data_IF_464561411106
#
_entry.id   IF_464561411106
#
_cell.length_a   1.000
_cell.length_b   1.000
_cell.length_c   1.000
_cell.angle_alpha   90.00
_cell.angle_beta   90.00
_cell.angle_gamma   90.00
#
_symmetry.space_group_name_H-M   'P 1'
#
loop_
_entity.id
_entity.type
_entity.pdbx_description
1 polymer ?
#
# COMPACT_ATOMS: atom_id res chain seq x y z
N UNK A 1 -1.70 6.44 -8.45
CA UNK A 1 -1.24 5.29 -7.78
C UNK A 1 -1.24 5.19 -6.63
N UNK A 2 -1.15 4.39 -5.83
CA UNK A 2 -0.92 3.79 -4.16
C UNK A 2 0.75 3.27 -4.09
N UNK A 3 1.07 4.10 -2.66
CA UNK A 3 1.87 3.60 -2.12
C UNK A 3 1.46 2.35 -1.54
N UNK A 4 2.53 1.03 -1.80
CA UNK A 4 2.37 0.00 -0.33
C UNK A 4 3.08 0.40 0.50
N UNK A 5 1.85 0.23 2.22
CA UNK A 5 2.60 0.47 3.49
C UNK A 5 2.93 -0.70 4.05
N UNK A 6 2.24 -2.16 3.72
CA UNK A 6 2.09 -3.18 3.99
C UNK A 6 2.71 -4.34 3.25
N UNK A 7 3.44 -5.66 3.20
CA UNK A 7 2.83 -6.64 2.39
C UNK A 7 1.81 -7.37 2.19
N UNK A 8 1.13 -7.36 0.90
CA UNK A 8 -0.12 -8.03 0.99
C UNK A 8 -0.02 -8.90 -0.33
N UNK A 9 -1.30 -9.58 -0.66
CA UNK A 9 -1.26 -10.68 -1.59
C UNK A 9 -2.95 -9.82 -2.01
N UNK A 10 -2.59 -9.25 -3.18
CA UNK A 10 -3.80 -8.98 -4.32
C UNK A 10 -4.62 -9.86 -5.04
N UNK A 11 -5.43 -10.71 -4.40
CA UNK A 11 -6.13 -12.00 -4.52
C UNK A 11 -7.23 -11.01 -6.33
N UNK A 12 -7.27 -9.85 -6.52
CA UNK A 12 -8.24 -9.05 -7.78
C UNK A 12 -6.70 -9.33 -8.99
N UNK A 13 -5.95 -9.26 -8.48
CA UNK A 13 -4.70 -9.17 -9.85
C UNK A 13 -3.80 -10.71 -9.48
N UNK A 14 -4.93 -12.03 -10.21
CA UNK A 14 -3.81 -13.03 -9.89
C UNK A 14 -3.25 -13.35 -8.87
N UNK A 15 -3.14 -13.26 -7.47
CA UNK A 15 -2.40 -13.67 -6.37
C UNK A 15 -0.99 -12.83 -6.44
N UNK A 16 -0.87 -11.44 -6.80
CA UNK A 16 0.15 -10.90 -7.11
C UNK A 16 0.17 -10.33 -5.67
N UNK A 17 1.83 -10.60 -5.32
CA UNK A 17 2.05 -10.16 -3.87
C UNK A 17 2.75 -8.53 -4.22
N UNK A 18 2.47 -7.91 -3.07
CA UNK A 18 2.89 -6.22 -3.04
C UNK A 18 3.31 -6.38 -2.12
N UNK A 19 5.20 -5.68 -1.82
CA UNK A 19 5.66 -5.49 -1.10
C UNK A 19 5.88 -3.94 -0.62
N UNK A 20 6.22 -3.64 0.44
CA UNK A 20 6.12 -2.37 1.07
C UNK A 20 7.46 -1.28 0.34
N UNK A 21 7.14 -0.28 0.15
CA UNK A 21 7.51 0.84 -1.05
C UNK A 21 7.60 0.17 -2.45
N UNK A 22 6.61 -0.63 -3.01
CA UNK A 22 5.83 -0.72 -4.60
C UNK A 22 5.17 0.32 -4.57
N UNK A 23 4.69 0.13 -5.72
CA UNK A 23 3.10 1.00 -6.35
C UNK A 23 2.37 0.03 -6.60
N UNK A 24 1.28 0.60 -6.31
CA UNK A 24 -0.06 -0.20 -6.65
C UNK A 24 -1.00 0.62 -7.33
N UNK A 25 -1.96 0.07 -8.28
CA UNK A 25 -1.39 -1.33 -9.30
C UNK A 25 -0.32 -1.91 -10.03
N UNK A 26 0.49 -2.95 -10.10
CA UNK A 26 1.24 -2.95 -10.91
C UNK A 26 1.10 -2.95 -12.07
N UNK A 27 1.81 -2.10 -13.32
CA UNK A 27 1.73 -2.07 -14.79
C UNK A 27 0.99 -3.41 -15.44
N UNK A 28 -0.23 -3.08 -15.71
CA UNK A 28 -0.99 -3.57 -16.64
C UNK A 28 -2.45 -4.40 -15.77
N UNK A 29 -2.03 -3.93 -14.39
CA UNK A 29 -3.48 -4.08 -14.09
C UNK A 29 -4.34 -2.76 -13.58
N UNK A 30 -5.40 -2.53 -13.11
CA UNK A 30 -6.42 -1.82 -12.91
C UNK A 30 -7.15 -1.95 -11.78
N UNK A 31 -6.67 -0.77 -10.55
CA UNK A 31 -7.01 -0.80 -9.27
C UNK A 31 -9.02 -0.47 -8.81
N UNK A 32 -9.01 -0.87 -8.65
CA UNK A 32 -10.77 -0.99 -8.23
C UNK A 32 -10.83 -0.23 -6.98
N UNK A 33 -11.83 0.79 -6.80
CA UNK A 33 -12.68 1.40 -6.06
C UNK A 33 -12.39 1.03 -4.93
N UNK A 34 -13.52 0.03 -4.82
CA UNK A 34 -13.93 -0.57 -3.51
C UNK A 34 -13.11 -1.38 -2.74
N UNK A 35 -11.94 -2.44 -3.58
CA UNK A 35 -10.55 -2.69 -3.16
C UNK A 35 -9.97 -1.42 -2.96
N UNK A 36 -9.07 -0.77 -3.00
CA UNK A 36 -8.34 0.84 -2.49
C UNK A 36 -9.35 0.95 -1.80
N UNK A 37 -10.28 1.46 -1.22
CA UNK A 37 -10.82 1.90 0.07
C UNK A 37 -10.66 0.92 1.01
N UNK A 38 -11.04 -0.54 1.01
CA UNK A 38 -10.86 -1.63 1.60
C UNK A 38 -8.90 -1.64 1.99
N UNK A 39 -8.19 -1.43 1.17
CA UNK A 39 -6.62 -1.65 1.41
C UNK A 39 -6.07 -0.47 2.07
N UNK A 40 -6.73 0.92 2.06
CA UNK A 40 -6.64 1.98 2.63
C UNK A 40 -7.20 2.17 4.16
N UNK A 41 -8.19 1.31 4.11
CA UNK A 41 -8.79 0.66 5.69
C UNK A 41 -8.24 0.56 6.36
N UNK A 42 -8.45 0.84 7.93
CA UNK A 42 -8.01 -0.58 9.37
C UNK A 42 -9.19 -1.04 9.52
N UNK A 43 -10.37 -1.28 8.63
CA UNK A 43 -11.46 -2.03 8.42
C UNK A 43 -10.92 -3.76 8.04
N UNK A 44 -9.58 -4.47 8.30
CA UNK A 44 -9.27 -5.20 7.88
C UNK A 44 -9.16 -6.63 9.34
N UNK A 45 -9.25 -7.87 8.60
CA UNK A 45 -8.17 -8.58 9.89
C UNK A 45 -7.18 -8.25 10.67
N UNK A 46 -6.36 -7.22 9.96
CA UNK A 46 -5.09 -7.27 10.30
C UNK A 46 -4.88 -5.43 11.02
N UNK A 47 -6.26 -4.89 10.95
CA UNK A 47 -5.84 -3.58 11.53
C UNK A 47 -4.89 -2.22 10.69
N UNK A 48 -4.43 -2.60 9.45
CA UNK A 48 -3.47 -2.17 9.32
C UNK A 48 -3.76 -1.77 7.93
N UNK A 49 -3.39 -0.39 7.13
CA UNK A 49 -3.45 0.06 6.05
C UNK A 49 -2.84 -0.43 5.10
N UNK A 50 -3.33 -1.48 4.06
CA UNK A 50 -2.20 -2.03 3.22
C UNK A 50 -1.85 -0.56 1.87
N UNK A 51 -2.44 0.67 1.77
CA UNK A 51 -2.29 0.74 0.78
C UNK A 51 -2.23 2.33 1.26
N UNK A 52 -1.64 3.43 0.81
CA UNK A 52 -1.28 4.80 1.53
C UNK A 52 -2.66 5.91 0.41
N UNK A 53 -2.51 6.80 0.49
CA UNK A 53 -3.10 7.75 -0.22
C UNK A 53 -3.25 8.08 -1.70
N UNK A 54 -4.23 8.30 -2.53
CA UNK A 54 -4.10 8.65 -3.85
C UNK A 54 -2.86 9.46 -3.94
N UNK A 55 -1.72 9.36 -4.80
CA UNK A 55 -0.94 9.63 -5.59
C UNK A 55 -0.94 10.28 -6.65
N UNK A 56 -1.07 11.57 -6.95
CA UNK A 56 -1.28 12.62 -7.77
C UNK A 56 -0.05 12.06 -8.64
N UNK A 57 0.37 12.36 -10.20
CA UNK A 57 1.53 11.45 -10.89
C UNK A 57 2.26 12.79 -10.95
N UNK A 58 2.98 12.81 -9.69
CA UNK A 58 4.73 13.63 -9.58
C UNK A 58 4.95 12.44 -10.26
N UNK A 59 5.88 12.87 -11.85
CA UNK A 59 7.05 11.60 -11.79
C UNK A 59 8.05 11.72 -11.27
N UNK A 60 8.63 10.53 -10.76
CA UNK A 60 9.66 9.99 -10.19
C UNK A 60 10.37 10.65 -9.33
N UNK A 61 9.92 10.20 -7.54
CA UNK A 61 11.61 10.55 -6.66
C UNK A 61 10.95 9.41 -5.79
N UNK A 62 11.96 8.49 -5.84
CA UNK A 62 12.01 7.72 -4.52
C UNK A 62 12.88 7.70 -3.69
N UNK A 63 12.17 8.29 -2.85
CA UNK A 63 12.78 9.21 -1.43
C UNK A 63 11.45 9.27 -0.02
N UNK A 64 11.89 8.86 1.18
CA UNK A 64 11.57 8.74 2.14
C UNK A 64 9.41 8.61 2.84
N UNK A 65 9.78 7.67 3.38
CA UNK A 65 8.73 7.26 4.96
C UNK A 65 10.26 5.95 5.20
N UNK A 66 11.39 6.75 5.42
CA UNK A 66 11.55 6.04 7.21
C UNK A 66 11.11 6.52 8.21
N UNK A 67 10.39 6.17 8.89
CA UNK A 67 9.82 6.85 10.22
C UNK A 67 9.94 5.37 11.33
N UNK A 68 10.61 5.33 12.21
CA UNK A 68 10.96 4.82 13.34
C UNK A 68 9.96 4.50 13.92
N UNK A 69 10.07 3.32 14.16
CA UNK A 69 9.17 2.63 15.48
C UNK A 69 10.17 2.01 16.67
N UNK A 70 10.84 2.96 17.08
CA UNK A 70 12.12 2.63 18.45
C UNK A 70 11.10 3.53 19.23
N UNK A 71 10.39 3.59 20.40
CA UNK A 71 11.00 2.27 21.73
C UNK A 71 9.85 3.09 22.60
N UNK A 72 9.14 2.49 23.58
CA UNK A 72 9.33 2.37 25.05
C UNK A 72 9.64 1.41 25.78
N UNK A 73 10.65 0.90 26.44
CA UNK A 73 10.91 0.09 27.32
C UNK A 73 10.12 0.56 28.46
N UNK A 74 9.82 -0.38 29.26
CA UNK A 74 9.75 -0.32 31.08
C UNK A 74 10.91 -1.15 31.96
#
# INVERSE_FOLDING_TARGET
>A
MYLVLNDFIETEHEGITYKKGEQYPKAGFKSNTKRVKYLQSTENSYQIAFLGPKLEKAKTTSKSMENKSDQEDK
#
